data_IF_387755154761
#
_entry.id   IF_387755154761
#
_cell.length_a   1.000
_cell.length_b   1.000
_cell.length_c   1.000
_cell.angle_alpha   90.00
_cell.angle_beta   90.00
_cell.angle_gamma   90.00
#
_symmetry.space_group_name_H-M   'P 1'
#
loop_
_entity.id
_entity.type
_entity.pdbx_description
1 polymer ?
#
# COMPACT_ATOMS: atom_id res chain seq x y z
N UNK A 1 3.89 28.03 -9.60
CA UNK A 1 2.73 28.83 -9.50
C UNK A 1 1.78 29.05 -8.57
N UNK A 2 1.08 30.27 -7.81
CA UNK A 2 0.15 30.60 -6.60
C UNK A 2 -0.59 29.65 -7.16
N UNK A 3 -1.44 29.08 -5.64
CA UNK A 3 -2.72 28.17 -6.50
C UNK A 3 -2.35 27.03 -6.93
N UNK A 4 -1.30 26.37 -7.13
CA UNK A 4 -1.04 25.24 -7.71
C UNK A 4 -1.29 24.48 -6.86
N UNK A 5 -2.24 23.01 -7.40
CA UNK A 5 -2.42 21.47 -6.60
C UNK A 5 -1.68 20.74 -6.80
N UNK A 6 -0.67 20.31 -5.55
CA UNK A 6 0.11 19.12 -5.50
C UNK A 6 -1.00 17.95 -5.00
N UNK A 7 -0.79 16.39 -5.77
CA UNK A 7 -1.51 15.83 -5.01
C UNK A 7 -0.31 14.38 -5.30
N UNK A 8 -0.36 13.46 -4.00
CA UNK A 8 0.47 13.04 -3.38
C UNK A 8 -0.31 11.28 -3.26
N UNK A 9 0.15 10.38 -4.18
CA UNK A 9 -0.61 9.04 -3.90
C UNK A 9 0.15 7.93 -3.40
N UNK A 10 0.68 7.78 -2.36
CA UNK A 10 1.22 6.52 -1.74
C UNK A 10 1.00 5.48 -0.88
N UNK A 11 1.38 4.03 -0.81
CA UNK A 11 0.94 3.39 0.05
C UNK A 11 1.18 4.22 1.57
N UNK A 12 -0.05 3.25 2.63
CA UNK A 12 0.23 3.80 4.26
C UNK A 12 1.03 3.47 4.77
N UNK A 13 2.02 4.39 5.26
CA UNK A 13 3.49 3.76 6.31
C UNK A 13 2.96 2.29 7.35
N UNK A 14 1.93 2.82 7.90
CA UNK A 14 1.31 1.66 8.73
C UNK A 14 0.52 0.41 8.62
N UNK A 15 -0.05 0.55 6.96
CA UNK A 15 -1.05 -0.34 6.63
C UNK A 15 -0.07 -1.53 6.08
N UNK A 16 0.52 -2.79 6.08
CA UNK A 16 1.15 -3.56 5.24
C UNK A 16 0.11 -4.02 4.23
N UNK A 17 0.40 -4.48 2.78
CA UNK A 17 -0.68 -5.70 2.34
C UNK A 17 -1.00 -6.32 2.83
N UNK A 18 -2.11 -7.05 2.87
CA UNK A 18 -2.32 -8.13 3.38
C UNK A 18 -2.78 -9.33 2.37
N UNK A 19 -2.60 -10.48 2.43
CA UNK A 19 -2.81 -11.47 1.84
C UNK A 19 -3.96 -12.40 2.27
N UNK A 20 -5.02 -12.79 1.50
CA UNK A 20 -5.88 -13.67 1.90
C UNK A 20 -6.51 -15.20 0.58
N UNK A 21 -6.36 -15.89 0.90
CA UNK A 21 -7.00 -16.78 0.05
C UNK A 21 -8.32 -16.70 -0.06
N UNK A 22 -9.14 -16.39 -1.04
CA UNK A 22 -10.83 -16.36 -1.05
C UNK A 22 -11.41 -17.08 -1.93
N UNK A 23 -12.33 -17.71 -1.61
CA UNK A 23 -13.77 -18.28 -2.14
C UNK A 23 -14.81 -17.84 -2.07
N UNK A 24 -15.75 -18.20 -3.00
CA UNK A 24 -17.00 -18.27 -2.82
C UNK A 24 -17.74 -18.26 -1.17
N UNK A 25 -18.31 -17.00 -0.52
CA UNK A 25 -18.39 -17.65 0.95
C UNK A 25 -17.63 -17.70 1.86
N UNK A 26 -16.32 -17.42 1.34
CA UNK A 26 -14.92 -17.78 2.14
C UNK A 26 -14.12 -17.06 2.15
N UNK A 27 -13.34 -16.53 2.92
CA UNK A 27 -11.98 -15.57 3.48
C UNK A 27 -11.39 -16.09 4.00
N UNK A 28 -10.11 -16.71 3.88
CA UNK A 28 -8.86 -16.86 4.78
C UNK A 28 -7.69 -16.10 4.87
N UNK A 29 -7.48 -15.67 5.86
CA UNK A 29 -6.29 -14.87 5.72
C UNK A 29 -5.33 -15.29 6.02
N UNK A 30 -3.74 -14.94 5.46
CA UNK A 30 -2.77 -15.28 5.52
C UNK A 30 -1.28 -14.77 6.15
N UNK A 31 -1.56 -13.80 5.78
CA UNK A 31 -0.13 -13.08 6.34
C UNK A 31 -0.41 -11.09 5.94
N UNK A 32 0.42 -10.64 6.62
CA UNK A 32 0.44 -9.16 6.02
C UNK A 32 2.10 -9.14 5.60
N UNK A 33 2.27 -8.92 4.58
CA UNK A 33 3.85 -8.74 4.18
C UNK A 33 4.54 -7.22 4.84
N UNK A 34 5.99 -8.17 4.38
CA UNK A 34 6.82 -6.98 4.88
C UNK A 34 7.69 -6.25 4.14
N UNK A 35 7.82 -5.19 4.15
CA UNK A 35 9.07 -4.69 3.28
C UNK A 35 9.63 -3.32 3.81
N UNK A 36 10.84 -3.51 5.13
CA UNK A 36 11.00 -2.36 5.38
C UNK A 36 11.87 -1.55 4.89
N UNK A 37 12.65 -1.78 3.88
CA UNK A 37 12.78 -0.93 3.02
C UNK A 37 12.32 -0.22 2.40
N UNK A 38 10.89 -0.22 1.95
CA UNK A 38 9.65 0.28 1.74
C UNK A 38 9.10 1.97 2.43
N UNK A 39 9.29 1.27 3.77
CA UNK A 39 8.44 1.10 4.81
C UNK A 39 9.56 2.79 5.50
N UNK A 40 10.95 2.17 5.13
CA UNK A 40 11.79 3.47 5.70
C UNK A 40 11.47 4.81 4.51
N UNK A 41 11.61 4.34 3.40
CA UNK A 41 11.42 5.38 2.16
C UNK A 41 9.75 6.19 2.33
N UNK A 42 8.92 5.54 2.96
CA UNK A 42 7.40 5.73 3.18
C UNK A 42 7.71 7.51 4.49
N UNK A 43 8.44 6.87 5.38
CA UNK A 43 8.93 7.57 6.56
C UNK A 43 9.71 8.80 6.47
N UNK A 44 10.60 8.60 5.50
CA UNK A 44 11.58 10.02 4.94
C UNK A 44 10.49 10.77 4.10
N UNK A 45 9.46 10.01 3.46
CA UNK A 45 8.88 10.69 2.27
C UNK A 45 7.70 11.45 3.53
N UNK A 46 7.33 11.24 3.88
CA UNK A 46 6.22 11.70 4.97
C UNK A 46 7.16 13.09 5.54
N UNK A 47 8.27 12.48 6.53
CA UNK A 47 9.01 13.79 6.72
C UNK A 47 9.10 14.83 5.87
N UNK A 48 9.81 14.70 4.55
CA UNK A 48 9.52 15.74 3.79
C UNK A 48 8.76 16.37 3.34
N UNK A 49 7.32 16.27 3.50
CA UNK A 49 5.90 16.60 3.87
C UNK A 49 5.53 17.10 4.52
N UNK A 50 6.47 16.99 6.11
CA UNK A 50 5.77 17.02 7.20
C UNK A 50 6.95 18.33 7.34
N UNK A 51 8.31 18.88 6.46
CA UNK A 51 8.85 19.92 6.89
C UNK A 51 8.57 20.75 5.68
N UNK A 52 8.03 20.49 4.39
CA UNK A 52 7.57 21.55 3.85
C UNK A 52 6.31 22.01 3.91
N UNK A 53 5.64 21.19 4.63
CA UNK A 53 4.58 22.35 5.71
C UNK A 53 4.56 23.22 6.75
N UNK A 54 5.60 22.94 7.20
CA UNK A 54 6.29 23.40 8.62
C UNK A 54 7.05 24.55 7.90
N UNK A 55 7.73 24.54 7.12
CA UNK A 55 8.32 25.96 6.67
C UNK A 55 7.04 26.90 5.62
N UNK A 56 6.02 26.16 5.67
CA UNK A 56 4.75 27.05 5.23
C UNK A 56 4.79 27.18 3.51
N UNK A 57 5.47 26.11 2.64
CA UNK A 57 5.67 26.27 1.41
C UNK A 57 4.67 25.38 0.51
N UNK A 58 3.70 24.95 1.51
CA UNK A 58 2.75 23.75 1.10
C UNK A 58 1.42 23.73 2.40
N UNK A 59 0.14 23.83 1.58
CA UNK A 59 -1.02 23.72 2.83
C UNK A 59 -1.33 22.35 2.32
N UNK A 60 -1.31 21.82 3.39
CA UNK A 60 -2.64 20.15 3.38
C UNK A 60 -3.93 20.82 2.97
N UNK A 61 -4.59 20.56 2.20
CA UNK A 61 -5.63 21.19 1.71
C UNK A 61 -7.04 19.38 1.74
N UNK A 62 -6.60 18.15 1.63
CA UNK A 62 -7.17 17.11 2.28
C UNK A 62 -6.36 16.29 2.15
N UNK A 63 -7.09 14.88 3.04
CA UNK A 63 -6.28 13.79 3.03
C UNK A 63 -7.33 12.54 2.79
N UNK A 64 -7.15 11.45 1.75
CA UNK A 64 -8.39 10.15 2.19
C UNK A 64 -7.58 8.88 1.93
N UNK A 65 -7.95 8.25 2.76
CA UNK A 65 -7.34 7.07 3.11
C UNK A 65 -8.15 5.83 2.06
N UNK A 66 -7.54 5.19 1.52
CA UNK A 66 -8.26 4.39 0.16
C UNK A 66 -7.44 2.94 0.31
N UNK A 67 -8.53 1.72 0.74
CA UNK A 67 -7.80 1.21 -0.06
C UNK A 67 -8.32 0.40 -1.08
N UNK A 68 -7.69 -0.86 -2.24
CA UNK A 68 -8.60 -1.89 -2.86
C UNK A 68 -7.74 -3.18 -2.46
N UNK A 69 -8.33 -3.79 -3.81
CA UNK A 69 -7.78 -5.29 -3.22
C UNK A 69 -7.93 -6.02 -5.16
N UNK A 70 -6.60 -6.73 -5.57
CA UNK A 70 -6.34 -7.28 -6.41
C UNK A 70 -6.74 -8.86 -6.23
N UNK A 71 -7.11 -8.81 -7.23
CA UNK A 71 -7.81 -10.82 -6.87
C UNK A 71 -6.51 -11.30 -8.16
N UNK A 72 -5.72 -12.38 -8.04
CA UNK A 72 -5.24 -13.22 -8.40
C UNK A 72 -5.49 -14.72 -8.43
N UNK A 73 -5.25 -15.39 -9.61
CA UNK A 73 -5.64 -16.61 -10.44
C UNK A 73 -4.83 -18.03 -9.38
N UNK A 74 -3.56 -17.24 -9.13
CA UNK A 74 -2.60 -18.88 -8.59
C UNK A 74 -1.77 -18.16 -7.57
N UNK A 75 -1.12 -18.83 -6.58
CA UNK A 75 0.82 -18.38 -6.05
C UNK A 75 1.77 -17.74 -7.42
N UNK A 76 1.52 -18.39 -8.20
CA UNK A 76 2.63 -18.11 -9.53
C UNK A 76 1.97 -16.33 -9.92
N UNK A 77 1.13 -16.48 -10.15
CA UNK A 77 1.02 -14.61 -10.14
C UNK A 77 0.87 -13.72 -9.35
N UNK A 78 0.64 -14.11 -8.15
CA UNK A 78 1.09 -13.35 -6.50
C UNK A 78 2.49 -13.25 -6.93
N UNK A 79 3.43 -14.21 -7.19
CA UNK A 79 5.06 -14.05 -7.12
C UNK A 79 4.92 -12.90 -8.43
N UNK A 80 4.94 -13.12 -9.59
CA UNK A 80 4.73 -11.85 -9.87
C UNK A 80 4.35 -10.70 -10.24
N UNK A 81 3.09 -10.05 -9.46
CA UNK A 81 2.77 -9.17 -9.00
C UNK A 81 3.68 -8.81 -7.99
N UNK A 82 4.00 -9.24 -6.76
CA UNK A 82 4.53 -8.84 -5.41
C UNK A 82 6.30 -8.05 -6.68
N UNK A 83 6.99 -9.07 -7.15
CA UNK A 83 8.07 -8.85 -8.26
C UNK A 83 8.00 -7.60 -8.92
N UNK A 84 7.04 -6.89 -9.01
CA UNK A 84 6.90 -5.84 -10.16
C UNK A 84 7.68 -4.45 -9.93
N UNK A 85 8.12 -4.34 -8.67
CA UNK A 85 8.69 -3.26 -8.38
C UNK A 85 10.08 -3.47 -7.79
N UNK A 86 11.26 -2.85 -7.76
CA UNK A 86 12.41 -2.60 -7.21
C UNK A 86 12.88 -3.33 -5.85
N UNK A 87 11.91 -2.79 -5.06
CA UNK A 87 11.81 -3.44 -3.88
C UNK A 87 10.83 -4.54 -3.72
N UNK A 88 10.72 -5.91 -3.42
CA UNK A 88 9.50 -6.25 -3.40
C UNK A 88 9.56 -6.87 -1.86
N UNK A 89 8.21 -6.87 -1.66
CA UNK A 89 7.75 -7.12 -0.47
C UNK A 89 8.01 -8.57 -0.44
N UNK A 90 7.92 -9.12 1.14
CA UNK A 90 8.19 -10.66 1.34
C UNK A 90 7.11 -11.10 2.32
N UNK A 91 7.23 -12.21 2.45
CA UNK A 91 6.28 -12.86 3.50
C UNK A 91 6.99 -12.93 5.19
N UNK A 92 6.38 -13.00 6.20
CA UNK A 92 6.69 -13.00 7.31
C UNK A 92 6.60 -14.55 7.85
N UNK A 93 7.83 -14.66 9.05
CA UNK A 93 8.13 -16.18 8.96
C UNK A 93 6.85 -16.58 8.89
N UNK A 94 6.58 -18.30 8.43
CA UNK A 94 5.72 -19.00 8.51
C UNK A 94 4.51 -18.20 7.02
N UNK A 95 4.45 -17.47 6.82
CA UNK A 95 3.36 -16.72 6.11
C UNK A 95 3.34 -17.86 4.57
N UNK A 96 4.51 -17.63 3.60
CA UNK A 96 4.28 -18.45 2.56
C UNK A 96 4.06 -19.80 2.60
N UNK A 97 4.44 -20.79 3.83
CA UNK A 97 4.42 -22.34 4.36
C UNK A 97 2.74 -22.40 4.62
N UNK A 98 2.14 -21.24 4.83
CA UNK A 98 0.68 -21.12 5.26
C UNK A 98 -0.26 -20.34 3.97
N UNK A 99 0.60 -19.64 2.77
CA UNK A 99 -0.44 -19.75 1.58
C UNK A 99 -0.34 -21.18 0.95
N UNK A 100 0.62 -21.90 1.12
CA UNK A 100 0.61 -23.31 0.68
C UNK A 100 -0.22 -23.98 0.76
N UNK A 101 0.10 -24.50 2.24
CA UNK A 101 -1.20 -25.05 3.11
C UNK A 101 -2.32 -24.89 2.37
N UNK A 102 -3.23 -23.61 2.70
CA UNK A 102 -4.15 -23.22 2.29
C UNK A 102 -4.99 -22.87 1.04
N UNK A 103 -4.30 -22.95 0.02
CA UNK A 103 -4.18 -23.01 -1.59
C UNK A 103 -4.46 -24.37 -1.72
N UNK A 104 -3.25 -25.32 -1.27
CA UNK A 104 -3.33 -26.81 -1.53
C UNK A 104 -4.68 -27.51 -1.42
N UNK A 105 -5.43 -26.72 0.03
CA UNK A 105 -6.79 -27.08 0.59
C UNK A 105 -8.17 -25.98 -0.29
N UNK A 106 -7.63 -25.96 -0.80
CA UNK A 106 -8.63 -24.64 -1.47
C UNK A 106 -9.93 -24.92 -2.22
N UNK A 107 -11.24 -24.24 -2.30
CA UNK A 107 -12.15 -24.86 -2.37
C UNK A 107 -11.78 -24.48 -4.07
N UNK A 108 -12.83 -24.36 -5.09
CA UNK A 108 -13.55 -24.06 -5.70
C UNK A 108 -13.95 -22.71 -6.90
N UNK A 109 -13.22 -22.23 -7.34
CA UNK A 109 -13.44 -20.96 -7.92
C UNK A 109 -12.21 -20.00 -6.92
N UNK A 110 -11.40 -20.79 -6.02
CA UNK A 110 -10.23 -20.08 -5.55
C UNK A 110 -9.41 -18.95 -5.73
N UNK A 111 -9.23 -18.02 -5.19
CA UNK A 111 -8.39 -16.76 -5.65
C UNK A 111 -7.26 -16.01 -4.51
N UNK A 112 -6.51 -15.76 -5.09
CA UNK A 112 -5.86 -15.06 -3.80
C UNK A 112 -6.03 -13.57 -3.91
N UNK A 113 -6.28 -12.74 -2.73
CA UNK A 113 -6.48 -11.26 -2.78
C UNK A 113 -5.24 -10.73 -2.02
N UNK A 114 -5.00 -9.72 -2.52
CA UNK A 114 -3.93 -8.49 -1.94
C UNK A 114 -4.39 -7.42 -1.90
N UNK A 115 -4.99 -7.29 -0.40
CA UNK A 115 -5.34 -5.84 0.12
C UNK A 115 -4.32 -4.89 0.05
N UNK A 116 -4.60 -3.32 -0.66
CA UNK A 116 -3.37 -2.42 -0.80
C UNK A 116 -3.94 -1.08 -0.14
N UNK A 117 -3.21 -0.71 0.59
CA UNK A 117 -3.93 0.60 1.33
C UNK A 117 -3.25 1.75 0.89
N UNK A 118 -3.90 2.80 0.82
CA UNK A 118 -2.93 3.98 0.02
C UNK A 118 -3.70 5.06 0.82
N UNK A 119 -3.05 6.23 0.77
CA UNK A 119 -3.28 7.23 1.39
C UNK A 119 -2.98 8.81 -0.05
N UNK A 120 -4.53 9.32 -0.04
CA UNK A 120 -4.00 10.55 -1.11
C UNK A 120 -4.06 11.79 -0.67
N UNK A 121 -2.85 12.82 -0.52
CA UNK A 121 -2.93 13.98 0.02
C UNK A 121 -2.98 14.81 -1.18
N UNK A 122 -3.80 15.97 -0.50
CA UNK A 122 -4.05 16.79 -1.74
C UNK A 122 -3.14 18.42 -0.79
N UNK A 123 -2.50 19.30 -1.25
CA UNK A 123 -1.65 20.34 -0.93
C UNK A 123 -1.46 21.31 -1.85
N UNK A 124 -1.60 22.78 -1.57
CA UNK A 124 -1.85 23.78 -2.86
C UNK A 124 -0.40 24.51 -2.00
N UNK A 125 -0.26 25.39 -2.93
CA UNK A 125 1.06 25.85 -2.73
C UNK A 125 0.80 27.17 -2.49
N UNK A 126 1.66 27.40 -0.98
CA UNK A 126 1.15 28.83 -0.43
C UNK A 126 1.52 30.38 -1.52
N UNK A 127 0.50 31.01 -1.20
CA UNK A 127 1.16 32.78 -2.65
C UNK A 127 1.91 33.18 -1.57
N UNK A 128 2.99 33.61 -1.86
CA UNK A 128 3.81 34.61 -1.27
C UNK A 128 2.99 36.01 -1.21
N UNK A 129 2.30 36.45 -1.96
CA UNK A 129 1.65 37.67 -1.39
C UNK A 129 0.44 37.94 -0.35
N UNK A 130 0.08 36.51 0.21
CA UNK A 130 -0.27 36.29 1.69
C UNK A 130 0.27 35.90 2.35
N UNK A 131 1.56 36.52 2.64
CA UNK A 131 2.71 36.31 3.82
C UNK A 131 3.06 37.63 3.84
#
# INVERSE_FOLDING_TARGET
MPGGVLICIQPRRLKRPFIAVRAPGQRQPVASLINPASERLLSAAEAAIETVVAKRLLVRIGKKNHQFRVRLANPTELDRYLHTGQRPPRFPAGGRSRLQALWKSRRPGAQIEVTEYMVVIAMRAVDKAST
#
